data_IF_568631561686
#
_entry.id   IF_568631561686
#
_cell.length_a   1.000
_cell.length_b   1.000
_cell.length_c   1.000
_cell.angle_alpha   90.00
_cell.angle_beta   90.00
_cell.angle_gamma   90.00
#
_symmetry.space_group_name_H-M   'P 1'
#
loop_
_entity.id
_entity.type
_entity.pdbx_description
1 polymer ?
#
# COMPACT_ATOMS: atom_id res chain seq x y z
N UNK A 1 -8.56 -18.17 -7.03
CA UNK A 1 -7.89 -19.27 -5.80
C UNK A 1 -7.37 -17.43 -4.98
N UNK A 2 -7.81 -17.05 -3.52
CA UNK A 2 -7.61 -16.34 -2.52
C UNK A 2 -6.32 -16.42 -2.48
N UNK A 3 -5.62 -14.95 -2.68
CA UNK A 3 -4.11 -14.73 -2.57
C UNK A 3 -3.83 -15.25 -0.75
N UNK A 4 -2.68 -16.67 -1.11
CA UNK A 4 -2.58 -17.25 0.42
C UNK A 4 -1.27 -16.64 0.74
N UNK A 5 -0.97 -15.73 0.03
CA UNK A 5 0.42 -14.83 0.63
C UNK A 5 0.07 -13.63 1.96
N UNK A 6 0.60 -13.10 2.56
CA UNK A 6 0.33 -12.23 3.73
C UNK A 6 -0.18 -10.99 3.47
N UNK A 7 -0.99 -10.75 4.30
CA UNK A 7 -1.53 -9.17 4.38
C UNK A 7 -0.61 -8.07 4.85
N UNK A 8 0.27 -8.85 5.76
CA UNK A 8 1.43 -7.46 6.38
C UNK A 8 2.38 -7.28 5.24
N UNK A 9 2.56 -6.30 4.99
CA UNK A 9 4.19 -5.06 4.03
C UNK A 9 4.91 -4.45 4.64
N UNK A 10 5.94 -4.78 4.64
CA UNK A 10 6.74 -3.95 5.70
C UNK A 10 7.28 -2.89 4.91
N UNK A 11 7.01 -1.82 5.50
CA UNK A 11 7.46 -0.36 4.61
C UNK A 11 9.12 -0.01 4.86
N UNK A 12 10.17 -0.56 3.75
CA UNK A 12 11.69 0.04 3.28
C UNK A 12 11.74 1.19 2.99
N UNK A 13 11.40 2.00 4.43
CA UNK A 13 11.54 3.42 4.49
C UNK A 13 13.12 3.62 4.65
N UNK A 14 14.23 3.27 4.00
CA UNK A 14 15.39 3.77 4.14
C UNK A 14 16.31 4.86 3.11
N UNK A 15 17.45 5.13 3.85
CA UNK A 15 17.94 6.24 2.62
C UNK A 15 19.50 5.51 2.43
N UNK A 16 19.43 4.32 2.55
CA UNK A 16 20.77 3.08 1.97
C UNK A 16 20.04 2.19 1.52
N UNK A 17 20.21 1.58 0.29
CA UNK A 17 19.90 -0.11 -0.15
C UNK A 17 20.53 -0.53 0.75
N UNK A 18 21.62 -0.90 1.52
CA UNK A 18 22.95 -1.73 1.84
C UNK A 18 21.56 -1.79 3.29
N UNK A 19 21.39 -0.53 4.17
CA UNK A 19 20.45 -1.28 4.72
C UNK A 19 19.06 -1.53 4.90
N UNK A 20 18.40 -1.39 3.61
CA UNK A 20 17.13 -1.89 3.55
C UNK A 20 17.22 -3.74 2.78
N UNK A 21 18.49 -3.84 2.48
CA UNK A 21 18.87 -5.22 1.61
C UNK A 21 18.83 -6.08 3.51
N UNK A 22 19.79 -5.88 4.23
CA UNK A 22 20.57 -6.32 5.40
C UNK A 22 19.03 -6.01 6.37
N UNK A 23 17.92 -5.62 6.41
CA UNK A 23 16.82 -5.91 7.06
C UNK A 23 16.00 -6.57 6.34
N UNK A 24 16.02 -6.69 4.95
CA UNK A 24 15.18 -7.79 4.39
C UNK A 24 15.81 -9.18 4.78
N UNK A 25 17.16 -9.14 4.69
CA UNK A 25 17.86 -10.95 4.95
C UNK A 25 17.16 -10.87 6.24
N UNK A 26 16.86 -10.63 7.03
CA UNK A 26 16.17 -10.73 8.64
C UNK A 26 14.70 -11.30 8.75
N UNK A 27 14.14 -10.76 7.77
CA UNK A 27 12.33 -11.17 7.36
C UNK A 27 12.58 -12.63 6.56
N UNK A 28 10.88 -13.37 6.80
CA UNK A 28 10.70 -14.35 6.32
C UNK A 28 9.83 -13.93 5.16
N UNK A 29 10.21 -13.88 4.01
CA UNK A 29 9.24 -14.02 2.82
C UNK A 29 7.40 -14.85 2.90
N UNK A 30 7.67 -15.70 3.48
CA UNK A 30 6.48 -16.48 3.64
C UNK A 30 5.62 -15.71 4.63
N UNK A 31 6.08 -14.74 5.46
CA UNK A 31 5.17 -14.12 6.67
C UNK A 31 4.97 -12.43 6.04
N UNK A 32 5.64 -12.02 5.43
CA UNK A 32 5.68 -10.49 4.80
C UNK A 32 6.21 -10.17 3.56
N UNK A 33 5.40 -9.57 2.75
CA UNK A 33 5.61 -8.62 1.27
C UNK A 33 6.74 -7.93 1.76
N UNK A 34 6.89 -6.40 0.80
CA UNK A 34 7.79 -5.45 1.15
C UNK A 34 7.55 -4.45 0.20
N UNK A 35 7.95 -3.49 0.98
CA UNK A 35 7.39 -2.13 -0.04
C UNK A 35 8.41 -1.08 -0.10
N UNK A 36 8.71 -1.11 -1.32
CA UNK A 36 9.79 0.04 -2.15
C UNK A 36 8.88 1.31 -2.27
N UNK A 37 9.49 2.20 -1.36
CA UNK A 37 8.84 3.54 -1.22
C UNK A 37 9.68 4.87 -2.68
N UNK A 38 9.25 6.21 -2.95
CA UNK A 38 9.96 6.67 -3.85
C UNK A 38 11.79 7.18 -3.49
N UNK A 39 11.75 7.05 -2.29
CA UNK A 39 13.28 7.59 -1.95
C UNK A 39 13.80 6.00 -2.44
N UNK A 40 13.87 5.18 -1.52
CA UNK A 40 14.43 4.02 -1.73
C UNK A 40 14.71 3.19 -3.75
N UNK A 41 13.43 3.79 -3.78
CA UNK A 41 13.55 3.36 -5.85
C UNK A 41 14.50 4.69 -6.37
N UNK A 42 14.28 5.73 -5.50
CA UNK A 42 15.24 7.22 -6.80
C UNK A 42 16.46 6.53 -6.12
N UNK A 43 17.08 6.06 -5.05
CA UNK A 43 18.29 6.34 -4.91
C UNK A 43 18.95 5.04 -5.60
N UNK A 44 18.21 3.62 -5.42
CA UNK A 44 18.84 2.33 -6.00
C UNK A 44 18.07 1.63 -7.67
N UNK A 45 16.96 2.43 -7.97
CA UNK A 45 16.62 2.17 -9.36
C UNK A 45 15.89 0.46 -9.31
N UNK A 46 15.82 0.36 -10.20
CA UNK A 46 14.64 -1.08 -10.00
C UNK A 46 15.81 -2.28 -9.59
N UNK A 47 17.04 -1.94 -9.34
CA UNK A 47 17.83 -3.04 -9.12
C UNK A 47 17.69 -3.49 -7.46
N UNK A 48 17.33 -2.31 -6.71
CA UNK A 48 16.65 -2.69 -5.57
C UNK A 48 15.55 -3.81 -5.29
N UNK A 49 14.53 -3.44 -6.64
CA UNK A 49 13.11 -4.39 -6.10
C UNK A 49 13.82 -5.82 -6.72
N UNK A 50 14.71 -5.83 -7.97
CA UNK A 50 15.18 -7.26 -8.53
C UNK A 50 15.91 -8.12 -7.39
N UNK A 51 17.02 -7.39 -6.30
CA UNK A 51 17.30 -7.83 -5.44
C UNK A 51 16.06 -8.27 -4.32
N UNK A 52 15.33 -8.00 -3.80
CA UNK A 52 14.56 -8.22 -3.14
C UNK A 52 13.68 -9.71 -3.38
N UNK A 53 13.23 -9.21 -5.10
CA UNK A 53 12.89 -10.46 -5.78
C UNK A 53 13.77 -11.81 -5.14
N UNK A 54 14.75 -11.53 -5.54
CA UNK A 54 16.09 -12.77 -5.56
C UNK A 54 15.96 -13.69 -3.92
N UNK A 55 15.87 -12.53 -3.15
CA UNK A 55 14.99 -13.38 -1.75
C UNK A 55 13.82 -14.19 -1.17
N UNK A 56 13.09 -13.86 -2.68
CA UNK A 56 11.75 -14.26 -2.46
C UNK A 56 10.54 -13.26 -2.28
N UNK A 57 10.84 -12.25 -1.68
CA UNK A 57 9.50 -11.17 -1.43
C UNK A 57 8.96 -10.86 -2.60
N UNK A 58 7.67 -11.01 -2.21
CA UNK A 58 6.80 -10.16 -3.50
C UNK A 58 7.37 -8.65 -2.94
N UNK A 59 7.17 -7.77 -4.31
CA UNK A 59 7.08 -5.99 -3.82
C UNK A 59 5.93 -5.20 -4.32
N UNK A 60 5.45 -4.37 -3.28
CA UNK A 60 4.53 -3.35 -3.72
C UNK A 60 5.73 -2.25 -4.01
N UNK A 61 5.61 -1.79 -4.99
CA UNK A 61 6.18 -0.37 -5.50
C UNK A 61 4.83 0.55 -5.21
N UNK A 62 5.99 1.32 -4.55
CA UNK A 62 4.64 2.27 -3.89
C UNK A 62 5.35 3.89 -4.09
N UNK A 63 5.31 4.12 -5.77
CA UNK A 63 5.52 5.48 -6.37
C UNK A 63 4.48 6.76 -6.33
N UNK A 64 3.25 6.13 -6.71
CA UNK A 64 2.08 6.88 -6.65
C UNK A 64 2.23 7.34 -7.93
N UNK A 65 2.22 6.79 -8.37
CA UNK A 65 2.04 7.51 -10.45
C UNK A 65 0.83 8.39 -10.42
N UNK A 66 1.41 9.54 -10.88
CA UNK A 66 0.35 10.62 -10.96
C UNK A 66 0.88 11.66 -12.30
N UNK A 67 0.39 11.84 -13.30
CA UNK A 67 0.55 11.82 -15.03
C UNK A 67 -0.86 12.05 -15.78
N UNK A 68 -0.21 12.26 -16.91
CA UNK A 68 -1.53 12.24 -17.93
C UNK A 68 -1.62 10.45 -18.50
N UNK A 69 -2.51 10.00 -19.12
CA UNK A 69 -2.90 8.47 -18.79
C UNK A 69 -2.42 7.82 -20.05
N UNK A 70 -1.71 8.01 -20.79
CA UNK A 70 -0.22 7.63 -21.85
C UNK A 70 0.74 6.95 -21.08
N UNK A 71 1.19 8.27 -20.27
CA UNK A 71 2.75 8.15 -19.46
C UNK A 71 2.15 7.49 -17.95
N UNK A 72 1.23 7.10 -17.41
CA UNK A 72 1.23 6.71 -16.34
C UNK A 72 1.05 5.07 -16.73
N UNK A 73 -0.02 5.10 -18.19
CA UNK A 73 0.42 3.37 -18.63
C UNK A 73 1.06 2.93 -19.01
N UNK A 74 2.35 3.46 -19.07
CA UNK A 74 3.28 2.97 -19.77
C UNK A 74 4.16 3.00 -18.65
N UNK A 75 4.40 3.52 -17.41
CA UNK A 75 4.77 3.44 -16.04
C UNK A 75 4.34 1.92 -15.19
N UNK A 76 3.16 2.30 -15.29
CA UNK A 76 2.45 0.97 -14.92
C UNK A 76 2.76 -0.49 -15.63
N UNK A 77 2.83 -0.37 -17.13
CA UNK A 77 3.41 -1.10 -17.38
C UNK A 77 5.12 -2.25 -17.33
N UNK A 78 5.82 -0.62 -17.29
CA UNK A 78 7.35 -1.36 -16.82
C UNK A 78 7.62 -1.70 -15.26
N UNK A 79 6.61 -1.17 -14.65
CA UNK A 79 6.61 -1.88 -13.30
C UNK A 79 5.90 -3.46 -13.23
N UNK A 80 5.04 -3.95 -14.15
CA UNK A 80 4.36 -5.02 -14.45
C UNK A 80 5.81 -5.81 -15.04
N UNK A 81 6.37 -5.13 -15.82
CA UNK A 81 7.75 -5.66 -16.57
C UNK A 81 8.84 -6.27 -15.41
N UNK A 82 8.56 -5.08 -15.20
CA UNK A 82 9.71 -5.54 -13.26
C UNK A 82 9.49 -6.60 -12.88
N UNK A 83 8.13 -7.48 -12.63
CA UNK A 83 7.57 -8.42 -11.49
C UNK A 83 7.44 -7.89 -10.06
N UNK A 84 6.91 -6.82 -9.90
CA UNK A 84 6.20 -6.44 -8.84
C UNK A 84 4.93 -7.14 -8.73
N UNK A 85 4.69 -7.59 -7.37
CA UNK A 85 3.36 -7.57 -7.31
C UNK A 85 1.99 -6.61 -6.90
N UNK A 86 2.44 -5.52 -6.51
CA UNK A 86 1.71 -4.57 -6.65
C UNK A 86 2.14 -3.21 -6.91
N UNK A 87 1.35 -2.48 -7.56
CA UNK A 87 2.01 -0.81 -7.56
C UNK A 87 1.02 -0.08 -7.49
N UNK A 88 1.18 1.40 -7.43
CA UNK A 88 0.09 2.46 -7.10
C UNK A 88 -0.06 3.50 -7.86
N UNK A 89 -1.41 3.78 -8.28
CA UNK A 89 -1.55 5.45 -8.81
C UNK A 89 -2.30 6.30 -8.21
N UNK A 90 -2.75 7.89 -8.04
CA UNK A 90 -3.37 8.70 -7.64
C UNK A 90 -4.95 8.63 -8.29
N UNK A 91 -5.53 8.31 -7.31
CA UNK A 91 -6.82 8.35 -7.81
C UNK A 91 -7.84 9.95 -8.19
N UNK A 92 -6.91 10.85 -8.16
CA UNK A 92 -7.43 11.77 -8.17
C UNK A 92 -6.53 12.77 -10.12
N UNK A 93 -5.70 11.68 -10.51
CA UNK A 93 -5.73 11.53 -11.97
C UNK A 93 -6.92 11.38 -12.79
N UNK A 94 -8.24 10.90 -11.87
CA UNK A 94 -9.49 10.35 -12.95
C UNK A 94 -9.67 9.21 -13.14
N UNK A 95 -10.56 8.92 -14.12
CA UNK A 95 -10.99 7.62 -14.45
C UNK A 95 -10.22 7.35 -15.83
N UNK A 96 -9.59 8.59 -16.32
CA UNK A 96 -9.21 7.91 -17.78
C UNK A 96 -7.89 7.72 -17.23
N UNK A 97 -7.26 8.39 -16.05
CA UNK A 97 -5.26 7.89 -16.59
C UNK A 97 -5.68 6.53 -15.80
N UNK A 98 -6.85 6.33 -14.53
CA UNK A 98 -6.43 4.88 -14.38
C UNK A 98 -7.11 4.07 -14.79
N UNK A 99 -8.17 4.14 -16.06
CA UNK A 99 -8.99 2.95 -16.85
C UNK A 99 -7.42 2.71 -17.72
N UNK A 100 -6.94 4.18 -18.38
CA UNK A 100 -5.42 4.04 -19.13
C UNK A 100 -4.51 2.92 -18.64
N UNK A 101 -4.41 3.06 -16.79
CA UNK A 101 -3.20 2.03 -16.07
C UNK A 101 -3.58 0.66 -16.35
N UNK A 102 -4.86 0.55 -16.14
CA UNK A 102 -5.59 -0.70 -15.78
C UNK A 102 -5.40 -1.51 -17.14
N UNK A 103 -5.62 -0.82 -18.33
CA UNK A 103 -5.75 -0.94 -19.57
C UNK A 103 -4.43 -1.62 -20.11
N UNK A 104 -3.20 -1.40 -19.50
CA UNK A 104 -2.00 -1.50 -20.05
C UNK A 104 -1.72 -2.83 -19.12
N UNK A 105 -2.12 -3.45 -18.86
CA UNK A 105 -2.14 -4.48 -17.48
C UNK A 105 -2.38 -5.49 -18.57
N UNK A 106 -3.05 -5.46 -19.32
CA UNK A 106 -4.18 -6.46 -19.52
C UNK A 106 -3.54 -7.70 -20.57
N UNK A 107 -2.23 -7.07 -21.14
CA UNK A 107 -1.46 -8.33 -21.71
C UNK A 107 0.04 -8.72 -21.05
N UNK A 108 -0.62 -8.12 -19.88
CA UNK A 108 0.82 -8.96 -18.53
C UNK A 108 0.26 -10.30 -18.22
N UNK A 109 0.98 -11.10 -18.44
CA UNK A 109 1.06 -12.85 -17.95
C UNK A 109 0.48 -12.88 -16.51
N UNK A 110 1.54 -11.70 -15.70
CA UNK A 110 1.34 -11.89 -14.81
C UNK A 110 1.07 -10.36 -14.16
N UNK A 111 -0.07 -9.75 -14.34
CA UNK A 111 -0.50 -8.46 -13.63
C UNK A 111 -0.68 -8.10 -12.40
N UNK A 112 0.15 -7.28 -12.10
CA UNK A 112 0.52 -6.77 -10.77
C UNK A 112 -0.99 -6.43 -10.30
N UNK A 113 -1.36 -6.48 -8.58
CA UNK A 113 -2.42 -5.79 -8.25
C UNK A 113 -2.13 -4.03 -8.27
N UNK A 114 -3.28 -3.04 -8.82
CA UNK A 114 -3.39 -1.97 -9.20
C UNK A 114 -4.37 -1.09 -8.50
N UNK A 115 -3.96 -0.65 -7.27
CA UNK A 115 -4.41 0.10 -6.28
C UNK A 115 -4.13 1.46 -6.52
N UNK A 116 -4.88 2.84 -5.72
CA UNK A 116 -5.14 3.98 -5.77
C UNK A 116 -5.09 4.61 -4.87
N UNK A 117 -3.99 5.68 -4.84
CA UNK A 117 -4.55 6.49 -2.79
C UNK A 117 -5.38 7.26 -3.18
N UNK A 118 -6.11 7.42 -3.05
CA UNK A 118 -7.51 8.47 -2.25
C UNK A 118 -6.72 10.04 -1.85
N UNK A 119 -6.48 10.26 -0.65
CA UNK A 119 -6.35 11.71 -0.19
C UNK A 119 -5.32 10.82 0.70
N UNK A 120 -4.09 11.42 0.89
CA UNK A 120 -3.03 11.56 1.84
C UNK A 120 -3.07 11.55 2.84
N UNK A 121 -2.79 10.44 3.69
CA UNK A 121 -3.06 10.30 5.10
C UNK A 121 -2.76 11.93 5.94
N UNK A 122 -1.85 12.48 5.96
CA UNK A 122 -1.46 13.74 6.06
C UNK A 122 -2.11 14.93 5.75
N UNK A 123 -2.92 14.95 4.53
CA UNK A 123 -3.99 16.05 4.05
C UNK A 123 -5.50 15.89 5.14
N UNK A 124 -5.79 17.10 5.85
CA UNK A 124 -6.52 17.66 6.60
C UNK A 124 -7.53 18.42 5.34
N UNK A 125 -8.61 19.12 5.81
CA UNK A 125 -9.94 19.51 5.29
C UNK A 125 -8.92 20.64 4.95
N UNK A 126 -8.41 21.92 5.51
CA UNK A 126 -7.66 23.16 4.84
C UNK A 126 -6.67 22.56 3.82
N UNK A 127 -5.92 21.58 3.77
CA UNK A 127 -5.03 21.37 2.54
C UNK A 127 -5.91 20.75 1.38
N UNK A 128 -7.32 20.62 1.55
CA UNK A 128 -8.07 20.39 0.19
C UNK A 128 -8.86 21.18 -0.04
N UNK A 129 -9.02 22.14 1.03
CA UNK A 129 -9.51 23.58 0.32
C UNK A 129 -8.67 24.65 -0.46
N UNK A 130 -7.51 24.21 0.14
CA UNK A 130 -6.09 24.91 -1.21
C UNK A 130 -6.12 24.23 -2.30
N UNK A 131 -6.90 23.44 -2.55
CA UNK A 131 -6.97 22.42 -4.17
C UNK A 131 -8.44 22.97 -4.73
N UNK A 132 -9.00 23.83 -3.99
CA UNK A 132 -10.51 23.68 -4.39
C UNK A 132 -11.59 22.73 -3.77
N UNK A 133 -10.94 22.08 -2.86
CA UNK A 133 -11.69 21.01 -2.91
C UNK A 133 -12.64 21.17 -1.34
N UNK A 134 -13.87 21.78 -1.55
CA UNK A 134 -14.53 21.67 0.20
C UNK A 134 -15.03 20.75 0.50
N UNK A 135 -15.34 19.56 0.11
CA UNK A 135 -15.77 18.55 0.88
C UNK A 135 -15.00 17.89 1.84
N UNK A 136 -15.59 16.99 2.73
CA UNK A 136 -14.66 16.43 4.25
C UNK A 136 -13.98 15.42 3.43
N UNK A 137 -12.74 15.63 3.96
CA UNK A 137 -12.28 14.55 3.93
C UNK A 137 -12.58 13.16 3.49
N UNK A 138 -13.22 12.84 4.59
CA UNK A 138 -13.99 11.53 4.15
C UNK A 138 -15.46 11.31 2.57
N UNK A 139 -16.17 12.47 2.46
CA UNK A 139 -16.21 12.52 1.49
C UNK A 139 -15.95 12.23 -0.15
N UNK A 140 -14.80 13.11 0.10
CA UNK A 140 -13.52 12.67 -0.79
C UNK A 140 -12.89 11.51 -1.21
N UNK A 141 -12.62 10.84 -0.19
CA UNK A 141 -12.26 9.45 0.23
C UNK A 141 -12.77 8.81 -0.29
N UNK A 142 -14.40 8.45 0.01
CA UNK A 142 -15.50 7.74 -0.70
C UNK A 142 -15.63 8.07 -2.34
N UNK A 143 -15.58 8.88 -2.93
CA UNK A 143 -15.81 9.46 -4.28
C UNK A 143 -14.53 8.84 -5.03
N UNK A 144 -13.39 9.38 -4.32
CA UNK A 144 -12.18 8.86 -4.80
C UNK A 144 -12.17 7.40 -5.19
N UNK A 145 -12.52 6.13 -3.79
CA UNK A 145 -12.83 5.20 -4.08
C UNK A 145 -13.81 4.08 -5.09
N UNK A 146 -15.15 5.32 -5.14
CA UNK A 146 -16.00 4.53 -6.11
C UNK A 146 -15.46 4.95 -7.27
N UNK A 147 -14.63 6.12 -7.44
CA UNK A 147 -14.37 6.34 -8.94
C UNK A 147 -12.88 5.43 -9.08
N UNK A 148 -12.39 4.95 -8.11
CA UNK A 148 -11.03 3.67 -8.56
C UNK A 148 -11.63 2.21 -8.52
N UNK A 149 -12.70 2.51 -7.87
CA UNK A 149 -13.71 0.71 -8.46
C UNK A 149 -14.06 0.88 -9.57
N UNK A 150 -14.92 1.85 -9.91
CA UNK A 150 -15.37 2.28 -11.56
C UNK A 150 -14.51 1.97 -12.28
N UNK A 151 -13.33 2.40 -12.31
CA UNK A 151 -12.00 2.62 -13.07
C UNK A 151 -11.16 0.95 -13.35
N UNK A 152 -11.84 -0.47 -12.65
CA UNK A 152 -11.46 -1.48 -12.77
C UNK A 152 -10.43 -1.82 -12.29
N UNK A 153 -9.99 -1.28 -10.91
CA UNK A 153 -9.15 -0.76 -10.13
C UNK A 153 -8.96 -2.31 -9.16
N UNK A 154 -7.99 -2.47 -8.18
CA UNK A 154 -8.49 -3.78 -7.49
C UNK A 154 -8.75 -3.20 -6.07
N UNK A 155 -8.04 -2.13 -5.54
CA UNK A 155 -8.43 -1.42 -4.26
C UNK A 155 -8.35 0.31 -4.07
N UNK A 156 -8.09 0.54 -3.01
CA UNK A 156 -7.25 2.10 -2.53
C UNK A 156 -6.38 1.43 -1.49
N UNK A 157 -5.71 2.85 -1.23
CA UNK A 157 -4.49 3.40 -0.05
C UNK A 157 -5.73 4.05 0.34
N UNK A 158 -5.91 3.94 1.65
CA UNK A 158 -6.71 4.87 2.92
C UNK A 158 -6.56 4.39 4.07
N UNK A 159 -6.49 4.83 5.23
CA UNK A 159 -6.45 4.94 6.30
C UNK A 159 -7.52 4.13 7.25
N UNK A 160 -7.12 3.70 8.37
CA UNK A 160 -8.17 2.63 9.40
C UNK A 160 -9.44 3.08 9.59
N UNK A 161 -9.49 4.34 9.74
CA UNK A 161 -10.96 5.43 9.71
C UNK A 161 -11.39 5.08 8.56
N UNK A 162 -10.87 5.38 6.98
CA UNK A 162 -11.32 5.64 6.15
C UNK A 162 -12.02 4.20 5.53
N UNK A 163 -11.35 2.90 6.02
CA UNK A 163 -11.40 1.74 5.94
C UNK A 163 -12.97 1.23 6.49
N UNK A 164 -13.04 1.50 7.49
CA UNK A 164 -14.34 1.18 8.20
C UNK A 164 -15.64 1.85 7.15
N UNK A 165 -15.65 3.14 6.83
CA UNK A 165 -16.21 3.40 5.84
C UNK A 165 -16.52 3.05 4.43
N UNK A 166 -15.36 2.66 3.80
CA UNK A 166 -15.12 1.85 2.78
C UNK A 166 -15.86 0.76 2.62
N UNK A 167 -15.36 -0.56 3.59
CA UNK A 167 -15.81 -1.84 3.64
C UNK A 167 -17.49 -2.31 3.47
N UNK A 168 -18.06 -1.03 3.76
CA UNK A 168 -19.20 -0.93 3.74
C UNK A 168 -20.29 -0.60 2.02
N UNK A 169 -18.90 0.39 1.80
CA UNK A 169 -19.96 0.96 0.64
C UNK A 169 -18.72 0.16 -1.00
N UNK A 170 -18.02 -0.34 -0.83
CA UNK A 170 -17.59 -0.89 -1.96
C UNK A 170 -18.10 -2.60 -2.59
N UNK A 171 -17.14 -3.06 -3.40
CA UNK A 171 -17.75 -4.60 -3.67
C UNK A 171 -16.58 -5.53 -2.45
N UNK A 172 -17.08 -6.58 -2.94
CA UNK A 172 -16.38 -7.62 -2.70
C UNK A 172 -14.86 -7.67 -3.07
N UNK A 173 -14.26 -8.37 -2.06
CA UNK A 173 -12.78 -8.71 -2.73
C UNK A 173 -12.05 -7.05 -3.19
N UNK A 174 -12.57 -5.65 -3.49
CA UNK A 174 -11.75 -4.40 -3.49
C UNK A 174 -11.00 -4.27 -2.02
N UNK A 175 -9.59 -3.76 -2.44
CA UNK A 175 -8.30 -3.91 -1.25
C UNK A 175 -8.86 -2.44 -0.87
N UNK A 176 -8.38 -3.00 0.49
CA UNK A 176 -8.31 -1.67 1.09
C UNK A 176 -6.87 -1.82 2.23
N UNK A 177 -5.47 -0.94 1.57
CA UNK A 177 -3.98 -0.92 1.93
C UNK A 177 -3.99 -0.07 2.99
N UNK A 178 -3.60 -0.06 3.81
CA UNK A 178 -3.91 0.34 5.00
C UNK A 178 -2.27 0.89 5.72
N UNK A 179 -1.64 2.35 5.20
CA UNK A 179 -0.46 2.71 6.18
C UNK A 179 -0.61 3.28 7.23
N UNK A 180 0.31 3.37 8.38
CA UNK A 180 0.00 4.38 9.61
C UNK A 180 -0.20 3.14 10.78
N UNK A 181 0.30 1.82 10.84
CA UNK A 181 -0.04 0.98 11.78
C UNK A 181 0.67 0.96 12.58
N UNK A 182 0.48 0.90 13.67
CA UNK A 182 1.56 0.99 14.81
C UNK A 182 1.29 -0.01 16.23
N UNK A 183 2.20 -0.27 16.30
CA UNK A 183 1.86 -0.94 18.06
C UNK A 183 1.52 -0.57 19.06
N UNK A 184 1.14 -1.29 20.10
CA UNK A 184 0.44 -0.81 21.30
C UNK A 184 1.68 -0.33 22.50
N UNK A 185 2.16 0.94 22.43
CA UNK A 185 3.52 1.51 22.73
C UNK A 185 4.23 2.33 22.44
N UNK A 186 3.90 1.92 20.90
CA UNK A 186 5.13 3.35 20.02
C UNK A 186 4.87 4.30 20.30
N UNK A 187 5.71 4.83 19.99
CA UNK A 187 5.73 6.72 19.39
C UNK A 187 4.33 6.87 18.34
N UNK A 188 3.58 8.01 18.82
CA UNK A 188 3.02 8.26 17.36
C UNK A 188 3.33 8.86 16.09
N UNK A 189 5.15 9.45 16.54
CA UNK A 189 6.01 10.35 15.78
C UNK A 189 5.38 11.18 14.49
N UNK A 190 5.35 11.10 13.71
CA UNK A 190 4.46 12.04 12.36
C UNK A 190 2.92 11.32 12.10
N UNK A 191 2.30 10.57 12.94
CA UNK A 191 0.68 10.01 12.50
C UNK A 191 -0.10 10.72 13.88
N UNK A 192 -0.77 10.93 13.87
CA UNK A 192 -1.56 11.72 14.43
C UNK A 192 -2.39 10.84 15.48
N UNK A 193 -2.87 9.85 14.63
CA UNK A 193 -3.82 8.68 15.85
C UNK A 193 -2.66 7.63 15.46
N UNK A 194 -3.00 6.50 16.85
CA UNK A 194 -2.08 5.00 17.05
C UNK A 194 -3.42 4.01 16.57
N UNK A 195 -3.15 3.46 15.33
CA UNK A 195 -4.21 2.17 15.08
C UNK A 195 -3.27 0.62 14.66
N UNK A 196 -4.01 -0.07 15.92
CA UNK A 196 -3.03 -1.33 16.22
C UNK A 196 -3.51 -2.06 14.86
N UNK A 197 -2.58 -3.02 14.36
CA UNK A 197 -3.13 -4.05 13.34
C UNK A 197 -4.48 -4.77 13.67
N UNK A 198 -4.79 -5.21 14.89
CA UNK A 198 -6.36 -6.11 14.71
C UNK A 198 -7.24 -4.58 14.92
N UNK A 199 -7.09 -3.69 15.61
CA UNK A 199 -8.25 -2.49 14.85
C UNK A 199 -8.67 -2.37 13.39
N UNK A 200 -7.32 -2.07 12.77
CA UNK A 200 -7.48 -2.07 11.20
C UNK A 200 -8.18 -3.00 10.58
N UNK A 201 -7.93 -4.41 11.00
CA UNK A 201 -8.42 -5.19 10.18
C UNK A 201 -9.94 -5.09 10.83
N UNK A 202 -10.27 -5.32 12.16
CA UNK A 202 -11.80 -5.13 12.37
C UNK A 202 -12.51 -3.49 11.84
N UNK A 203 -11.71 -2.50 11.04
CA UNK A 203 -12.41 -1.71 10.64
C UNK A 203 -12.22 -1.72 8.91
N UNK A 204 -11.84 -3.48 8.67
CA UNK A 204 -12.38 -3.67 7.35
C UNK A 204 -10.47 -3.01 6.62
N UNK A 205 -9.89 -2.98 6.75
CA UNK A 205 -8.33 -3.25 6.39
C UNK A 205 -7.82 -4.54 5.99
N UNK A 206 -7.29 -4.63 4.44
CA UNK A 206 -7.23 -5.93 4.17
C UNK A 206 -5.84 -6.22 3.94
N UNK A 207 -5.00 -5.10 3.98
CA UNK A 207 -3.46 -5.51 3.79
C UNK A 207 -2.91 -3.82 4.56
N UNK A 208 -2.15 -4.41 5.32
CA UNK A 208 -1.32 -3.28 6.83
C UNK A 208 -0.15 -3.14 6.53
N UNK A 209 0.32 -1.76 5.81
CA UNK A 209 1.17 -1.08 5.83
C UNK A 209 2.42 -0.96 6.90
N UNK A 210 3.22 -1.46 7.59
CA UNK A 210 3.50 -1.08 8.92
C UNK A 210 5.40 -0.80 8.84
N UNK A 211 5.49 0.54 8.93
CA UNK A 211 7.06 0.73 8.54
C UNK A 211 7.56 0.80 10.09
N UNK A 212 8.01 2.22 10.81
CA UNK A 212 8.80 1.95 12.50
C UNK A 212 8.86 0.48 13.60
N UNK A 213 7.52 0.25 13.33
CA UNK A 213 7.16 -0.18 14.48
C UNK A 213 7.98 -1.94 14.32
N UNK A 214 7.69 -2.36 12.98
CA UNK A 214 9.41 -3.58 12.86
C UNK A 214 10.75 -3.06 12.25
N UNK A 215 10.52 -2.28 11.15
CA UNK A 215 11.67 -1.82 11.42
C UNK A 215 13.04 -1.30 11.98
N UNK A 216 12.44 -0.85 13.41
CA UNK A 216 12.88 -0.14 14.43
C UNK A 216 13.26 -0.98 15.50
N UNK A 217 12.46 -2.22 15.57
CA UNK A 217 12.13 -3.41 16.35
C UNK A 217 13.78 -3.91 16.55
N UNK A 218 14.43 -4.30 17.66
CA UNK A 218 15.39 -5.32 18.26
C UNK A 218 15.41 -6.18 17.65
N UNK A 219 14.21 -7.10 17.60
CA UNK A 219 13.83 -8.40 16.63
C UNK A 219 13.17 -8.06 15.84
N UNK A 220 13.12 -7.55 14.49
CA UNK A 220 12.42 -7.18 13.50
C UNK A 220 11.37 -8.35 12.99
N UNK A 221 11.98 -9.50 12.82
CA UNK A 221 11.27 -10.86 12.31
C UNK A 221 10.44 -11.60 13.60
N UNK A 222 10.84 -11.66 14.81
CA UNK A 222 10.24 -11.63 15.93
C UNK A 222 8.48 -10.61 15.76
N UNK A 223 8.81 -9.41 15.47
CA UNK A 223 7.97 -8.32 15.50
C UNK A 223 7.00 -8.49 14.33
N UNK A 224 7.81 -8.97 13.03
CA UNK A 224 6.13 -8.94 11.81
C UNK A 224 6.06 -10.79 12.30
N UNK A 225 6.52 -11.64 12.68
CA UNK A 225 5.65 -12.64 13.59
C UNK A 225 4.18 -12.85 13.86
N UNK A 226 4.93 -12.02 15.53
CA UNK A 226 3.76 -11.49 16.24
C UNK A 226 2.80 -10.82 15.80
N UNK A 227 2.71 -9.97 14.79
CA UNK A 227 1.97 -9.24 14.16
C UNK A 227 1.37 -10.20 13.15
N UNK A 228 1.72 -10.87 12.50
CA UNK A 228 1.10 -11.72 11.79
C UNK A 228 -0.14 -12.95 12.24
N UNK A 229 0.68 -13.45 13.05
CA UNK A 229 -0.11 -14.33 14.46
C UNK A 229 -1.47 -13.66 14.87
N UNK A 230 -1.15 -12.52 15.36
CA UNK A 230 -2.48 -11.46 15.66
C UNK A 230 -3.54 -11.54 14.69
N UNK A 231 -3.01 -11.34 13.45
CA UNK A 231 -3.92 -11.38 12.24
C UNK A 231 -5.15 -12.34 11.78
N UNK A 232 -3.86 -13.77 12.04
CA UNK A 232 -4.62 -14.82 11.93
C UNK A 232 -5.82 -15.56 12.84
N UNK A 233 -5.11 -14.87 14.07
CA UNK A 233 -6.40 -15.40 15.47
C UNK A 233 -7.20 -14.30 15.00
N UNK A 234 -7.71 -13.27 14.69
CA UNK A 234 -8.88 -12.49 14.29
C UNK A 234 -9.58 -12.53 12.78
N UNK A 235 -8.84 -13.85 11.93
CA UNK A 235 -9.59 -13.83 10.29
C UNK A 235 -10.33 -15.22 10.83
N UNK A 236 -10.18 -15.91 11.83
CA UNK A 236 -11.00 -17.35 12.17
C UNK A 236 -12.20 -17.15 13.02
N UNK A 237 -12.71 -15.75 13.20
CA UNK A 237 -14.28 -15.38 14.12
C UNK A 237 -15.14 -14.77 12.74
#
# INVERSE_FOLDING_TARGET
>A
MADVGSNLIVALDYDSPDAAMDLAKRLDPATVRLKVGKQLFTLAGPDIVRSLQSLGFDIFLDLKYHDIPTTVAKAVKAAAELGVWMVNVHASGGSRMMRAAREALNDSPHPPLLVAVTVLTSMDRDDLAELGCEDAPIDRVCQLAALTESAGLDGVICSAAEAAVLSARQRDGFLMVTPGIRLAGDEAGDQRRIVTPESAVADGATHLVVGRSITASDDPAKTAADIRASLDAHSSV
#
